data_IF_496204491460
#
_entry.id   IF_496204491460
#
_cell.length_a   1.000
_cell.length_b   1.000
_cell.length_c   1.000
_cell.angle_alpha   90.00
_cell.angle_beta   90.00
_cell.angle_gamma   90.00
#
_symmetry.space_group_name_H-M   'P 1'
#
loop_
_entity.id
_entity.type
_entity.pdbx_description
1 polymer ?
#
# COMPACT_ATOMS: atom_id res chain seq x y z
N UNK A 1 3.42 24.46 8.24
CA UNK A 1 2.53 23.71 8.60
C UNK A 1 2.71 23.07 7.10
N UNK A 2 2.61 21.55 7.28
CA UNK A 2 2.95 19.91 6.33
C UNK A 2 1.71 19.48 5.14
N UNK A 3 0.70 20.29 5.93
CA UNK A 3 -0.88 19.90 4.73
C UNK A 3 -0.15 20.78 3.44
N UNK A 4 -0.58 20.36 2.45
CA UNK A 4 -0.78 20.77 1.30
C UNK A 4 -1.87 21.69 1.01
N UNK A 5 -1.05 22.52 0.34
CA UNK A 5 -1.71 23.61 -0.07
C UNK A 5 -2.52 23.10 -1.02
N UNK A 6 -3.46 23.58 -1.36
CA UNK A 6 -4.74 23.08 -2.91
C UNK A 6 -3.71 23.95 -4.20
N UNK A 7 -2.63 24.01 -4.31
CA UNK A 7 -2.10 24.41 -5.20
C UNK A 7 -2.53 24.08 -6.61
N UNK A 8 -2.95 24.42 -7.88
CA UNK A 8 -3.02 24.06 -9.17
C UNK A 8 -1.26 24.13 -9.82
N UNK A 9 -0.79 23.52 -10.04
CA UNK A 9 -0.05 23.17 -11.01
C UNK A 9 0.09 23.15 -12.77
N UNK A 10 1.09 23.76 -13.21
CA UNK A 10 1.24 23.27 -14.23
C UNK A 10 1.37 22.10 -15.13
N UNK A 11 0.44 21.62 -16.43
CA UNK A 11 0.67 20.50 -16.69
C UNK A 11 2.17 20.45 -17.37
N UNK A 12 3.43 18.87 -16.68
CA UNK A 12 4.11 19.42 -17.69
C UNK A 12 4.03 19.29 -19.36
N UNK A 13 5.18 19.45 -20.28
CA UNK A 13 5.23 19.75 -21.51
C UNK A 13 4.90 18.21 -22.23
N UNK A 14 5.17 17.50 -21.47
CA UNK A 14 5.25 15.99 -21.92
C UNK A 14 3.77 14.98 -21.86
N UNK A 15 2.85 15.96 -20.77
CA UNK A 15 1.98 15.45 -20.10
C UNK A 15 0.72 16.37 -20.80
N UNK A 16 0.84 17.47 -21.90
CA UNK A 16 0.04 18.49 -22.40
C UNK A 16 -0.15 18.50 -23.85
N UNK A 17 -1.64 18.33 -24.52
CA UNK A 17 -1.71 18.51 -25.46
C UNK A 17 -1.30 19.50 -26.33
N UNK A 18 -1.17 19.94 -27.32
CA UNK A 18 -0.63 21.04 -28.27
C UNK A 18 -1.23 21.96 -28.22
N UNK A 19 -2.24 22.27 -27.16
CA UNK A 19 -2.64 23.94 -26.60
C UNK A 19 -2.72 23.98 -25.29
N UNK A 20 -1.42 23.23 -24.60
CA UNK A 20 -1.08 23.42 -23.27
C UNK A 20 -1.97 22.85 -22.05
N UNK A 21 -3.42 22.51 -22.56
CA UNK A 21 -4.09 21.41 -21.91
C UNK A 21 -3.77 20.09 -21.56
N UNK A 22 -4.57 19.65 -20.78
CA UNK A 22 -4.34 18.27 -20.49
C UNK A 22 -4.71 17.00 -21.32
N UNK A 23 -3.51 15.85 -21.17
CA UNK A 23 -4.37 14.68 -22.16
C UNK A 23 -5.39 14.18 -21.72
N UNK A 24 -6.67 13.97 -22.37
CA UNK A 24 -7.85 13.93 -22.07
C UNK A 24 -7.84 12.27 -22.56
N UNK A 25 -8.39 11.61 -21.52
CA UNK A 25 -8.29 10.19 -22.23
C UNK A 25 -9.79 9.86 -22.29
N UNK A 26 -10.19 8.59 -23.15
CA UNK A 26 -11.84 8.66 -24.07
C UNK A 26 -11.75 7.20 -23.92
N UNK A 27 -13.04 6.76 -23.60
CA UNK A 27 -13.11 5.12 -23.40
C UNK A 27 -13.27 4.96 -25.52
N UNK A 28 -12.81 3.89 -25.67
CA UNK A 28 -13.40 3.72 -27.36
C UNK A 28 -13.51 1.72 -27.40
N UNK A 29 -14.40 1.08 -28.11
CA UNK A 29 -14.30 -0.47 -28.65
C UNK A 29 -14.01 -0.53 -30.44
N UNK A 30 -12.84 -1.24 -29.97
CA UNK A 30 -12.34 -1.84 -31.67
C UNK A 30 -13.50 -2.26 -32.62
N UNK A 31 -14.02 -1.74 -33.59
CA UNK A 31 -14.97 -2.43 -34.25
C UNK A 31 -14.39 -3.54 -35.36
N UNK A 32 -13.65 -3.14 -35.89
CA UNK A 32 -12.66 -3.69 -37.05
C UNK A 32 -11.23 -4.23 -36.89
N UNK A 33 -10.72 -4.46 -37.30
CA UNK A 33 -9.13 -4.64 -37.35
C UNK A 33 -8.94 -5.12 -38.99
N UNK A 34 -8.02 -4.79 -39.78
CA UNK A 34 -7.43 -5.58 -40.66
C UNK A 34 -5.85 -5.07 -41.14
N UNK A 35 -5.66 -5.50 -41.97
CA UNK A 35 -3.78 -5.20 -42.34
C UNK A 35 -4.31 -4.41 -43.85
N UNK A 36 -3.23 -3.41 -43.84
CA UNK A 36 -3.71 -2.90 -45.16
C UNK A 36 -2.89 -1.59 -45.57
N UNK A 37 -2.70 -0.80 -46.37
CA UNK A 37 -2.13 0.16 -47.12
C UNK A 37 -2.49 1.44 -45.49
N UNK A 38 -1.45 1.49 -44.64
CA UNK A 38 -1.66 2.86 -44.17
C UNK A 38 -0.74 4.30 -44.34
N UNK A 39 -0.82 5.28 -43.90
CA UNK A 39 -0.75 6.53 -44.02
C UNK A 39 -2.18 7.33 -44.60
N UNK A 40 -3.10 6.91 -44.04
CA UNK A 40 -4.23 7.89 -44.54
C UNK A 40 -4.43 9.13 -43.62
N UNK A 41 -5.13 9.98 -44.50
CA UNK A 41 -5.71 11.29 -43.83
C UNK A 41 -6.44 11.24 -42.73
N UNK A 42 -7.30 10.37 -42.53
CA UNK A 42 -8.01 10.05 -41.93
C UNK A 42 -7.71 9.29 -40.42
N UNK A 43 -6.21 9.15 -40.41
CA UNK A 43 -5.71 8.26 -39.24
C UNK A 43 -5.90 9.46 -37.90
N UNK A 44 -6.62 8.21 -36.71
CA UNK A 44 -6.49 9.89 -35.67
C UNK A 44 -7.94 10.39 -36.13
N UNK A 45 -8.77 11.17 -37.09
CA UNK A 45 -9.71 11.83 -37.24
C UNK A 45 -11.02 11.18 -36.84
N UNK A 46 -11.70 11.75 -36.39
CA UNK A 46 -13.04 11.95 -35.99
C UNK A 46 -13.80 11.51 -37.69
N UNK A 47 -14.34 9.89 -38.29
CA UNK A 47 -14.60 9.74 -39.33
C UNK A 47 -16.70 10.03 -39.24
N UNK A 48 -16.56 10.93 -40.83
CA UNK A 48 -17.99 11.09 -40.73
C UNK A 48 -18.42 10.27 -42.02
N UNK A 49 -17.85 9.04 -42.58
CA UNK A 49 -17.92 8.08 -43.35
C UNK A 49 -16.91 7.57 -43.51
N UNK A 50 -16.61 6.57 -44.32
CA UNK A 50 -15.71 5.74 -44.78
C UNK A 50 -13.87 6.86 -44.71
N UNK A 51 -13.36 5.56 -44.55
CA UNK A 51 -11.65 6.24 -43.79
C UNK A 51 -11.13 6.89 -45.77
N UNK A 52 -10.32 8.23 -45.54
CA UNK A 52 -9.94 8.73 -46.98
C UNK A 52 -9.21 7.89 -48.00
N UNK A 53 -8.94 7.55 -48.79
CA UNK A 53 -7.76 6.92 -49.90
C UNK A 53 -6.41 6.53 -49.25
N UNK A 54 -5.30 5.48 -49.44
CA UNK A 54 -4.27 6.03 -48.29
C UNK A 54 -3.20 6.28 -49.72
N UNK A 55 -2.25 7.35 -49.88
CA UNK A 55 -1.41 8.14 -50.66
C UNK A 55 -0.30 6.74 -51.20
N UNK A 56 -0.18 6.72 -52.55
CA UNK A 56 0.54 6.04 -52.94
C UNK A 56 1.81 5.82 -52.24
N UNK A 57 2.17 6.23 -51.90
CA UNK A 57 3.34 5.95 -50.78
C UNK A 57 2.99 5.35 -49.49
N UNK A 58 2.67 4.32 -49.41
CA UNK A 58 2.00 3.16 -48.34
C UNK A 58 3.06 2.36 -47.87
N UNK A 59 3.09 2.28 -46.42
CA UNK A 59 3.21 1.01 -45.61
C UNK A 59 2.17 0.08 -45.40
N UNK A 60 2.81 -1.16 -45.33
CA UNK A 60 1.41 -2.35 -44.44
C UNK A 60 1.77 -2.17 -43.09
N UNK A 61 0.63 -2.12 -42.16
CA UNK A 61 0.35 -1.90 -41.05
C UNK A 61 -1.09 -2.26 -41.04
N UNK A 62 -1.30 -2.49 -39.48
CA UNK A 62 -2.53 -2.94 -38.64
C UNK A 62 -3.38 -1.32 -38.72
N UNK A 63 -5.22 -1.63 -39.24
CA UNK A 63 -5.62 -0.80 -39.08
C UNK A 63 -6.75 -1.36 -38.48
N UNK A 64 -7.42 -0.23 -37.73
CA UNK A 64 -8.08 -0.49 -36.58
C UNK A 64 -9.64 0.90 -36.80
N UNK A 65 -10.55 0.44 -37.37
CA UNK A 65 -11.89 1.02 -37.16
C UNK A 65 -12.57 1.35 -35.71
N UNK A 66 -12.36 2.32 -34.77
CA UNK A 66 -12.76 2.74 -33.52
C UNK A 66 -13.32 3.20 -33.11
N UNK A 67 -14.84 2.76 -32.78
CA UNK A 67 -15.68 3.09 -31.93
C UNK A 67 -15.84 4.36 -30.47
N UNK A 68 -16.07 6.11 -30.85
CA UNK A 68 -15.60 6.83 -29.85
C UNK A 68 -16.90 6.58 -28.85
N UNK A 69 -16.40 6.19 -27.39
CA UNK A 69 -17.50 5.75 -26.33
C UNK A 69 -17.98 7.02 -25.25
N UNK A 70 -16.53 7.78 -25.55
CA UNK A 70 -16.60 9.04 -23.91
C UNK A 70 -16.19 10.17 -25.21
N UNK A 71 -16.43 12.07 -23.89
CA UNK A 71 -16.26 12.63 -24.44
C UNK A 71 -17.15 13.53 -25.76
N UNK A 72 -16.64 14.43 -26.41
CA UNK A 72 -17.30 15.51 -26.97
C UNK A 72 -17.84 14.36 -28.81
N UNK A 73 -16.82 13.49 -29.29
CA UNK A 73 -17.36 12.45 -30.04
C UNK A 73 -17.97 11.59 -30.04
N UNK A 74 -18.53 11.73 -28.88
CA UNK A 74 -19.41 10.36 -28.64
C UNK A 74 -20.16 10.00 -29.65
N UNK A 75 -19.95 8.33 -30.04
CA UNK A 75 -21.15 8.24 -31.04
C UNK A 75 -20.49 8.13 -32.89
N UNK A 76 -19.04 8.85 -33.00
CA UNK A 76 -18.48 8.55 -33.76
C UNK A 76 -17.47 7.39 -34.02
N UNK A 77 -17.01 7.30 -34.79
CA UNK A 77 -15.57 6.40 -35.49
C UNK A 77 -14.57 7.80 -35.46
N UNK A 78 -12.94 6.66 -35.29
CA UNK A 78 -11.63 6.98 -35.31
C UNK A 78 -10.84 5.82 -36.59
N UNK A 79 -10.04 6.09 -37.29
CA UNK A 79 -9.51 5.32 -37.74
C UNK A 79 -7.99 5.30 -37.14
N UNK A 80 -7.37 4.24 -36.32
CA UNK A 80 -6.03 3.86 -35.78
C UNK A 80 -5.34 3.20 -36.49
N UNK A 81 -3.94 3.24 -37.50
CA UNK A 81 -2.82 3.04 -37.82
C UNK A 81 -1.93 2.54 -36.89
N UNK A 82 -1.42 1.58 -36.63
CA UNK A 82 -0.53 1.04 -35.74
C UNK A 82 0.23 0.70 -36.60
N UNK A 83 2.11 1.46 -36.84
CA UNK A 83 3.06 0.61 -37.66
C UNK A 83 3.54 -0.34 -36.72
N UNK A 84 3.95 -1.00 -37.80
CA UNK A 84 4.77 -2.54 -37.52
C UNK A 84 5.69 -1.82 -36.65
N UNK A 85 6.07 -3.02 -35.56
CA UNK A 85 7.26 -3.13 -34.91
C UNK A 85 6.90 -4.10 -33.66
N UNK A 86 8.02 -4.30 -32.52
CA UNK A 86 7.90 -5.56 -31.61
C UNK A 86 7.37 -4.81 -30.58
N UNK A 87 6.31 -5.67 -30.14
CA UNK A 87 5.53 -5.31 -29.02
C UNK A 87 4.66 -4.17 -29.27
N UNK A 88 4.22 -3.64 -30.43
CA UNK A 88 2.54 -3.14 -31.15
C UNK A 88 1.68 -3.50 -30.39
N UNK A 89 1.02 -3.01 -30.08
CA UNK A 89 -0.15 -3.05 -29.51
C UNK A 89 -1.50 -3.89 -30.50
N UNK A 90 -1.77 -5.04 -30.06
CA UNK A 90 -2.59 -5.87 -31.16
C UNK A 90 -4.30 -5.87 -30.85
N UNK A 91 -4.44 -4.55 -31.03
CA UNK A 91 -5.91 -4.55 -31.45
C UNK A 91 -7.06 -5.31 -32.01
N UNK A 92 -7.91 -6.12 -31.00
CA UNK A 92 -8.84 -6.97 -32.12
C UNK A 92 -10.16 -6.24 -32.00
N UNK A 93 -11.18 -6.76 -32.67
CA UNK A 93 -11.97 -6.51 -33.08
C UNK A 93 -13.08 -6.85 -31.69
N UNK A 94 -14.02 -6.07 -31.01
CA UNK A 94 -14.41 -5.99 -29.96
C UNK A 94 -13.40 -5.65 -28.24
N UNK A 95 -11.87 -5.38 -28.52
CA UNK A 95 -11.26 -4.75 -27.66
C UNK A 95 -11.81 -3.43 -27.40
N UNK A 96 -11.86 -3.28 -25.85
CA UNK A 96 -12.28 -2.44 -25.40
C UNK A 96 -10.88 -1.19 -25.11
N UNK A 97 -10.47 -0.27 -25.39
CA UNK A 97 -9.42 0.46 -25.57
C UNK A 97 -9.58 2.20 -24.73
N UNK A 98 -8.40 2.72 -24.40
CA UNK A 98 -8.55 4.02 -24.41
C UNK A 98 -7.89 5.08 -24.91
N UNK A 99 -8.72 5.61 -25.58
CA UNK A 99 -8.14 6.83 -26.46
C UNK A 99 -7.60 7.58 -25.90
N UNK A 100 -6.00 8.69 -26.32
CA UNK A 100 -5.48 9.83 -26.10
C UNK A 100 -6.29 10.54 -26.99
N UNK A 101 -7.01 11.74 -26.64
CA UNK A 101 -7.24 13.28 -27.37
C UNK A 101 -6.26 14.00 -27.69
N UNK A 102 -6.20 14.91 -28.21
CA UNK A 102 -5.33 15.94 -28.60
C UNK A 102 -5.64 16.75 -29.52
N UNK A 103 -5.33 18.50 -29.28
CA UNK A 103 -5.37 18.72 -30.81
C UNK A 103 -3.83 18.54 -31.57
N UNK A 104 -3.95 18.61 -33.17
CA UNK A 104 -3.32 19.60 -33.74
C UNK A 104 -2.44 20.17 -33.93
N UNK A 105 -1.51 20.81 -34.19
CA UNK A 105 -0.78 22.19 -34.60
C UNK A 105 -1.86 22.88 -35.46
N UNK A 106 -3.04 22.34 -35.86
CA UNK A 106 -3.92 23.72 -36.99
C UNK A 106 -5.03 23.51 -35.96
N UNK A 107 -5.32 23.07 -34.59
CA UNK A 107 -6.31 23.02 -33.76
C UNK A 107 -7.45 21.97 -33.78
N UNK A 108 -7.14 20.62 -34.93
CA UNK A 108 -7.95 19.54 -35.21
C UNK A 108 -7.34 18.42 -34.66
N UNK A 109 -8.80 17.91 -33.98
CA UNK A 109 -8.97 16.77 -32.69
C UNK A 109 -8.18 15.53 -33.39
N UNK A 110 -7.54 14.88 -32.62
CA UNK A 110 -6.82 13.90 -33.05
C UNK A 110 -7.00 12.86 -32.11
N UNK A 111 -7.18 11.57 -32.18
CA UNK A 111 -6.93 10.62 -31.17
C UNK A 111 -6.23 9.32 -31.41
N UNK A 112 -5.49 9.30 -30.71
CA UNK A 112 -4.32 7.59 -30.47
C UNK A 112 -4.73 6.59 -29.87
N UNK A 113 -4.26 5.68 -30.25
CA UNK A 113 -4.01 4.65 -29.16
C UNK A 113 -3.30 5.11 -27.95
N UNK A 114 -3.68 4.49 -26.84
CA UNK A 114 -3.50 5.69 -25.53
C UNK A 114 -3.27 3.60 -24.67
N UNK A 115 -3.85 3.20 -24.51
CA UNK A 115 -3.98 1.32 -23.71
C UNK A 115 -5.57 1.08 -23.84
N UNK A 116 -5.37 -0.12 -23.53
CA UNK A 116 -6.39 -0.74 -23.04
C UNK A 116 -7.36 -0.71 -21.68
N UNK A 117 -8.66 -0.90 -21.90
CA UNK A 117 -9.69 -0.68 -20.73
C UNK A 117 -9.52 -1.87 -19.89
N UNK A 118 -8.90 -2.10 -18.60
CA UNK A 118 -8.94 -3.04 -17.89
C UNK A 118 -9.66 -3.25 -16.44
N UNK A 119 -10.70 -2.23 -16.51
CA UNK A 119 -11.53 -1.97 -15.30
C UNK A 119 -12.08 -3.00 -14.70
N UNK A 120 -12.78 -3.95 -15.86
CA UNK A 120 -13.69 -5.05 -14.91
C UNK A 120 -12.40 -5.85 -14.85
N UNK A 121 -11.61 -6.51 -16.02
CA UNK A 121 -10.34 -7.58 -15.38
C UNK A 121 -10.14 -6.91 -13.75
N UNK A 122 -9.43 -5.88 -13.68
CA UNK A 122 -8.74 -5.55 -12.59
C UNK A 122 -10.00 -5.57 -10.98
N UNK A 123 -10.88 -5.03 -10.94
CA UNK A 123 -11.51 -5.20 -10.32
C UNK A 123 -11.77 -6.76 -10.05
N UNK A 124 -12.29 -7.77 -11.04
CA UNK A 124 -12.14 -9.19 -10.72
C UNK A 124 -11.19 -9.93 -10.12
N UNK A 125 -9.73 -9.21 -10.17
CA UNK A 125 -8.51 -9.61 -9.48
C UNK A 125 -8.49 -9.17 -8.46
N UNK A 126 -9.06 -7.90 -8.11
CA UNK A 126 -9.04 -7.55 -6.93
C UNK A 126 -10.31 -7.96 -5.77
N UNK A 127 -11.20 -8.23 -6.38
CA UNK A 127 -12.21 -9.00 -5.83
C UNK A 127 -12.07 -10.11 -5.51
N UNK A 128 -11.43 -11.08 -5.91
CA UNK A 128 -10.72 -12.48 -5.81
C UNK A 128 -9.80 -12.51 -4.77
N UNK A 129 -8.86 -11.18 -4.62
CA UNK A 129 -7.87 -11.20 -3.08
C UNK A 129 -8.71 -10.76 -2.34
N UNK A 130 -9.74 -10.57 -2.40
CA UNK A 130 -10.56 -9.47 -1.58
C UNK A 130 -11.44 -11.11 -0.71
N UNK A 131 -11.89 -11.57 -1.68
CA UNK A 131 -12.46 -12.63 -0.97
C UNK A 131 -11.97 -13.90 -0.44
N UNK A 132 -10.95 -14.15 -0.66
CA UNK A 132 -9.86 -15.07 -0.35
C UNK A 132 -9.18 -14.79 1.11
N UNK A 133 -8.90 -13.20 1.11
CA UNK A 133 -8.49 -12.42 2.05
C UNK A 133 -9.71 -12.54 3.96
N UNK A 134 -10.42 -12.63 3.12
CA UNK A 134 -11.95 -12.56 4.29
C UNK A 134 -12.27 -13.73 4.57
N UNK A 135 -12.00 -14.68 3.42
CA UNK A 135 -12.87 -16.27 3.66
C UNK A 135 -11.55 -17.13 4.43
N UNK A 136 -10.31 -16.32 4.59
CA UNK A 136 -9.21 -17.13 5.73
C UNK A 136 -9.19 -16.26 6.95
N UNK A 137 -9.36 -15.19 6.68
CA UNK A 137 -8.72 -13.98 7.79
C UNK A 137 -10.42 -13.77 8.40
N UNK A 138 -11.17 -14.20 8.59
CA UNK A 138 -12.59 -13.39 8.50
C UNK A 138 -12.99 -12.06 8.27
N UNK A 139 -13.17 -11.18 9.55
CA UNK A 139 -13.38 -9.96 9.81
C UNK A 139 -12.33 -9.27 10.20
N UNK A 140 -11.35 -9.69 10.62
CA UNK A 140 -9.80 -9.92 10.65
C UNK A 140 -9.31 -9.03 8.73
N UNK A 141 -9.69 -9.96 8.12
CA UNK A 141 -9.11 -9.73 7.06
C UNK A 141 -9.84 -8.53 6.19
N UNK A 142 -11.53 -8.72 6.68
CA UNK A 142 -11.67 -7.08 5.98
C UNK A 142 -11.28 -5.68 6.52
N UNK A 143 -11.30 -5.65 8.08
CA UNK A 143 -10.51 -4.97 8.61
C UNK A 143 -9.03 -4.55 7.85
N UNK A 144 -8.27 -5.52 7.42
CA UNK A 144 -6.91 -5.34 6.97
C UNK A 144 -7.21 -4.54 5.70
N UNK A 145 -8.50 -5.15 4.76
CA UNK A 145 -8.57 -4.49 3.84
C UNK A 145 -8.82 -3.01 3.69
N UNK A 146 -9.73 -2.59 4.25
CA UNK A 146 -9.96 -1.50 4.89
C UNK A 146 -9.10 -0.54 5.43
N UNK A 147 -8.05 -0.80 5.93
CA UNK A 147 -6.68 -0.29 6.66
C UNK A 147 -5.87 -0.03 5.19
N UNK A 148 -5.94 -1.04 4.23
CA UNK A 148 -5.37 -1.03 3.09
C UNK A 148 -5.64 0.34 2.46
N UNK A 149 -6.88 0.79 2.24
CA UNK A 149 -7.79 1.77 1.51
C UNK A 149 -7.86 2.99 2.46
N UNK A 150 -7.62 3.08 3.67
CA UNK A 150 -6.61 4.07 4.61
C UNK A 150 -5.56 4.72 4.08
N UNK A 151 -4.59 3.44 3.98
CA UNK A 151 -3.08 3.87 4.03
C UNK A 151 -3.19 4.56 2.59
N UNK A 152 -3.96 3.74 1.49
CA UNK A 152 -3.57 4.83 0.25
C UNK A 152 -4.20 6.11 -0.09
N UNK A 153 -5.53 6.23 0.83
CA UNK A 153 -5.99 7.56 1.06
C UNK A 153 -5.04 8.57 1.64
N UNK A 154 -4.40 8.40 2.83
CA UNK A 154 -3.10 9.32 3.29
C UNK A 154 -2.19 9.03 2.55
N UNK A 155 -1.68 8.22 1.48
CA UNK A 155 -0.64 8.17 0.34
C UNK A 155 -1.01 9.51 -0.97
N UNK A 156 -2.34 9.13 -1.13
CA UNK A 156 -2.89 10.15 -2.09
C UNK A 156 -3.51 11.42 -1.80
N UNK A 157 -3.79 11.64 -0.82
CA UNK A 157 -4.40 12.43 0.07
C UNK A 157 -3.90 13.25 1.02
N UNK A 158 -2.47 13.18 1.48
CA UNK A 158 -1.63 14.31 2.16
C UNK A 158 0.01 13.81 1.48
N UNK A 159 0.53 12.69 1.63
CA UNK A 159 1.86 12.48 1.24
C UNK A 159 2.36 13.05 -0.44
N UNK A 160 1.75 12.27 -1.18
CA UNK A 160 1.79 12.92 -2.72
C UNK A 160 1.77 14.45 -2.63
N UNK A 161 0.69 14.76 -2.78
CA UNK A 161 0.32 16.40 -2.41
C UNK A 161 0.88 17.09 -1.70
N UNK A 162 1.41 16.86 -0.40
CA UNK A 162 2.44 17.61 0.17
C UNK A 162 4.39 17.78 -0.43
N UNK A 163 4.39 16.42 -1.40
CA UNK A 163 5.69 16.39 -1.97
C UNK A 163 5.52 17.14 -3.55
N UNK A 164 4.27 17.11 -3.87
CA UNK A 164 4.35 18.31 -5.22
C UNK A 164 4.70 19.79 -4.47
N UNK A 165 3.83 19.98 -3.87
CA UNK A 165 4.39 21.51 -3.09
C UNK A 165 5.56 21.68 -2.18
N UNK A 166 6.66 20.51 -2.50
CA UNK A 166 7.67 21.11 -2.64
C UNK A 166 7.70 21.55 -0.98
N UNK A 167 6.89 20.50 -0.23
CA UNK A 167 6.97 20.08 1.50
C UNK A 167 8.46 19.36 1.68
N UNK A 168 9.22 19.79 3.04
CA UNK A 168 10.09 19.08 3.30
C UNK A 168 9.97 17.61 3.54
N UNK A 169 10.63 16.46 2.79
CA UNK A 169 9.94 15.02 2.47
C UNK A 169 9.83 14.20 3.79
N UNK A 170 11.17 14.85 4.34
CA UNK A 170 11.52 13.46 6.10
C UNK A 170 10.20 13.83 7.29
N UNK A 171 9.33 14.81 7.14
CA UNK A 171 8.78 14.72 8.38
C UNK A 171 7.17 14.88 7.84
N UNK A 172 7.33 15.20 6.27
CA UNK A 172 5.65 14.78 5.62
C UNK A 172 5.69 12.92 5.61
N UNK A 173 6.74 12.64 5.43
CA UNK A 173 7.11 10.96 5.26
C UNK A 173 7.26 10.00 7.04
N UNK A 174 7.29 10.70 7.88
CA UNK A 174 7.19 10.32 8.86
C UNK A 174 5.46 10.65 9.77
N UNK A 175 4.73 11.94 9.95
CA UNK A 175 3.82 12.10 9.55
C UNK A 175 2.59 11.28 9.06
N UNK A 176 3.07 11.05 7.51
CA UNK A 176 2.30 9.89 6.88
C UNK A 176 2.45 8.59 7.79
N UNK A 177 3.23 8.12 7.66
CA UNK A 177 3.22 7.00 8.07
C UNK A 177 3.02 6.64 9.27
N UNK A 178 3.42 7.48 10.34
CA UNK A 178 2.67 7.85 11.52
C UNK A 178 1.20 7.25 11.62
N UNK A 179 0.80 8.32 10.53
CA UNK A 179 -1.05 7.92 10.43
C UNK A 179 -1.74 7.33 9.89
N UNK A 180 -0.75 6.52 9.13
CA UNK A 180 -1.26 5.10 8.61
C UNK A 180 -0.83 3.78 9.32
N UNK A 181 0.10 4.17 10.13
CA UNK A 181 0.56 3.19 11.16
C UNK A 181 -0.60 3.42 12.32
N UNK A 182 -1.16 4.60 13.02
CA UNK A 182 -1.93 4.73 13.70
C UNK A 182 -3.42 3.87 13.32
N UNK A 183 -4.12 4.68 12.23
CA UNK A 183 -4.97 4.01 11.53
C UNK A 183 -4.74 2.84 11.06
N UNK A 184 -4.12 1.70 10.63
CA UNK A 184 -4.13 0.50 10.46
C UNK A 184 -4.25 -0.67 11.10
N UNK A 185 -3.33 -0.07 12.23
CA UNK A 185 -2.71 -0.87 12.97
C UNK A 185 -4.17 -1.38 14.24
N UNK A 186 -4.83 0.02 14.81
CA UNK A 186 -5.85 -0.34 15.58
C UNK A 186 -7.10 -0.57 14.78
N UNK A 187 -7.11 -0.36 13.44
CA UNK A 187 -8.24 -0.95 12.47
C UNK A 187 -8.37 -2.67 12.37
N UNK A 188 -7.23 -2.99 11.95
CA UNK A 188 -7.31 -4.57 12.01
C UNK A 188 -7.03 -5.18 13.22
N UNK A 189 -6.13 -4.65 13.75
CA UNK A 189 -6.07 -5.85 15.61
C UNK A 189 -7.09 -4.77 16.91
N UNK A 190 -7.39 -3.83 16.81
CA UNK A 190 -8.26 -3.31 18.08
C UNK A 190 -7.20 -2.63 19.02
N UNK A 191 -8.33 -1.98 19.94
CA UNK A 191 -7.07 -1.11 20.92
C UNK A 191 -7.40 -2.00 22.49
N UNK A 192 -5.75 -2.87 21.96
CA UNK A 192 -5.62 -2.76 23.19
C UNK A 192 -3.90 -2.58 23.60
N UNK A 193 -3.48 -3.22 24.95
CA UNK A 193 -2.08 -3.06 24.79
C UNK A 193 -1.10 -3.59 24.06
N UNK A 194 -1.38 -4.80 23.41
CA UNK A 194 -0.46 -5.49 22.16
C UNK A 194 -0.42 -4.33 21.30
N UNK A 195 -1.23 -4.42 20.79
CA UNK A 195 -1.62 -3.40 19.50
C UNK A 195 -0.48 -1.62 19.68
N UNK A 196 -0.96 -1.10 21.06
CA UNK A 196 -0.45 0.13 21.59
C UNK A 196 1.36 -0.33 21.35
N UNK A 197 1.71 -1.70 22.22
CA UNK A 197 3.39 -2.34 21.73
C UNK A 197 3.81 -2.12 20.73
N UNK A 198 3.37 -2.69 19.96
CA UNK A 198 3.45 -2.79 18.40
C UNK A 198 3.48 -1.74 17.80
N UNK A 199 2.67 -0.81 17.75
CA UNK A 199 2.42 0.80 17.02
C UNK A 199 4.16 1.43 18.05
N UNK A 200 4.42 1.87 19.22
CA UNK A 200 5.50 2.45 19.59
C UNK A 200 6.93 1.67 19.30
N UNK A 201 6.86 0.15 19.01
CA UNK A 201 7.70 -0.32 18.47
C UNK A 201 7.65 -0.39 16.82
N UNK A 202 6.80 -0.09 16.12
CA UNK A 202 6.90 0.62 14.54
C UNK A 202 7.30 2.00 14.14
N UNK A 203 6.56 2.85 15.69
CA UNK A 203 7.42 4.07 15.31
C UNK A 203 8.41 4.72 15.48
N UNK A 204 9.02 4.22 16.62
CA UNK A 204 10.20 3.79 16.81
C UNK A 204 11.19 3.42 16.01
N UNK A 205 10.89 2.20 15.29
CA UNK A 205 11.76 1.48 14.55
C UNK A 205 11.74 2.54 12.99
N UNK A 206 10.51 3.19 12.38
CA UNK A 206 10.64 4.07 11.47
C UNK A 206 11.29 5.42 11.82
N UNK A 207 11.25 5.87 12.55
CA UNK A 207 12.35 6.61 13.12
C UNK A 207 13.63 6.57 12.95
N UNK A 208 13.95 5.59 13.51
CA UNK A 208 15.49 4.42 13.05
C UNK A 208 15.93 4.37 11.22
N UNK A 209 14.70 3.82 10.46
CA UNK A 209 15.36 3.52 9.19
C UNK A 209 14.81 4.93 8.65
N UNK A 210 13.72 6.23 8.93
CA UNK A 210 14.37 7.40 8.82
C UNK A 210 15.77 7.82 8.76
N UNK A 211 16.75 8.24 9.83
CA UNK A 211 17.50 8.32 10.16
C UNK A 211 18.46 7.17 9.31
N UNK A 212 18.84 6.38 9.39
CA UNK A 212 19.06 5.51 8.40
C UNK A 212 19.72 5.89 6.70
N UNK A 213 17.78 5.80 6.33
CA UNK A 213 17.67 6.60 5.12
C UNK A 213 18.65 7.69 4.53
N UNK A 214 18.12 8.88 5.70
CA UNK A 214 18.63 10.24 5.32
C UNK A 214 20.34 10.04 5.41
N UNK A 215 21.35 9.13 6.10
CA UNK A 215 22.14 8.43 6.57
C UNK A 215 23.05 8.40 5.62
N UNK A 216 22.14 7.19 4.59
CA UNK A 216 22.84 6.17 3.42
C UNK A 216 22.89 7.12 2.05
N UNK A 217 21.62 7.70 2.01
CA UNK A 217 21.61 8.90 0.38
C UNK A 217 22.76 9.64 1.20
N UNK A 218 23.00 10.13 1.83
CA UNK A 218 23.94 11.22 1.91
C UNK A 218 25.15 10.55 1.68
N UNK A 219 25.87 9.51 2.48
CA UNK A 219 26.86 8.88 2.42
C UNK A 219 27.22 7.84 0.94
N UNK A 220 26.17 7.62 0.41
CA UNK A 220 26.17 7.25 -0.76
C UNK A 220 26.33 7.73 -1.63
N UNK A 221 25.42 9.15 -1.61
CA UNK A 221 25.16 10.11 -2.85
C UNK A 221 24.65 10.05 -3.84
N UNK A 222 23.45 9.24 -2.93
CA UNK A 222 22.39 8.75 -4.37
C UNK A 222 21.98 9.94 -4.89
N UNK A 223 21.38 9.90 -6.10
CA UNK A 223 20.78 10.78 -6.95
C UNK A 223 19.58 10.58 -7.04
N UNK A 224 19.28 9.12 -7.60
CA UNK A 224 17.98 8.90 -8.06
C UNK A 224 17.90 9.35 -9.36
N UNK A 225 18.59 9.91 -10.37
CA UNK A 225 18.32 10.29 -11.53
C UNK A 225 18.84 8.82 -12.68
N UNK A 226 19.24 7.88 -12.28
CA UNK A 226 19.23 6.81 -12.94
C UNK A 226 17.82 5.79 -13.38
N UNK A 227 16.63 6.38 -12.19
CA UNK A 227 15.34 5.58 -12.76
C UNK A 227 14.69 6.61 -14.11
N UNK A 228 13.75 6.42 -14.90
CA UNK A 228 13.12 6.93 -15.71
C UNK A 228 12.25 7.82 -15.01
N UNK A 229 11.16 7.05 -14.04
CA UNK A 229 10.46 8.11 -13.60
C UNK A 229 10.81 9.04 -12.41
N UNK A 230 11.84 8.98 -11.59
CA UNK A 230 12.58 10.33 -11.13
C UNK A 230 12.94 11.12 -11.65
N UNK A 231 13.33 10.87 -13.16
CA UNK A 231 14.31 11.85 -14.13
C UNK A 231 13.08 12.31 -15.22
N UNK A 232 12.27 11.68 -15.31
CA UNK A 232 10.68 12.54 -15.41
C UNK A 232 10.08 13.86 -14.28
N UNK A 233 9.86 12.92 -13.27
CA UNK A 233 9.48 13.79 -12.23
C UNK A 233 10.87 15.26 -11.83
N UNK A 234 11.72 15.12 -12.14
CA UNK A 234 13.03 16.19 -12.07
C UNK A 234 12.72 16.85 -13.50
N UNK A 235 12.55 16.80 -14.84
CA UNK A 235 12.61 17.58 -16.21
C UNK A 235 11.23 18.07 -16.27
N UNK A 236 10.10 17.69 -15.27
CA UNK A 236 8.67 17.52 -15.57
C UNK A 236 8.09 18.74 -14.34
N UNK A 237 8.91 18.60 -12.76
CA UNK A 237 8.60 19.12 -12.12
C UNK A 237 9.48 19.45 -11.22
N UNK A 238 10.03 20.49 -11.86
CA UNK A 238 11.39 20.92 -11.13
C UNK A 238 11.50 21.49 -9.74
N UNK A 239 9.96 21.96 -8.92
CA UNK A 239 9.82 22.01 -7.40
C UNK A 239 10.12 20.72 -6.90
N UNK A 240 10.17 19.76 -7.16
CA UNK A 240 10.14 18.72 -6.07
C UNK A 240 11.67 18.33 -6.53
N UNK A 241 11.69 17.44 -4.75
CA UNK A 241 13.08 16.99 -4.33
C UNK A 241 13.21 15.54 -4.50
N UNK A 242 13.92 15.32 -6.02
CA UNK A 242 13.85 13.68 -6.04
C UNK A 242 15.18 12.96 -4.92
N UNK A 243 15.93 13.22 -4.29
CA UNK A 243 16.60 13.09 -2.92
C UNK A 243 15.50 12.93 -1.78
N UNK A 244 14.50 13.84 -1.88
CA UNK A 244 13.67 13.68 -1.03
C UNK A 244 12.60 12.70 -1.08
N UNK A 245 11.95 12.24 -2.20
CA UNK A 245 10.90 11.05 -3.10
C UNK A 245 11.80 10.26 -2.70
N UNK A 246 13.00 9.59 -2.92
CA UNK A 246 13.90 8.64 -2.74
C UNK A 246 14.10 8.58 -1.17
N UNK A 247 13.92 9.53 -0.10
CA UNK A 247 14.02 9.50 1.28
C UNK A 247 12.63 8.93 1.52
N UNK A 248 11.59 9.63 1.02
CA UNK A 248 10.46 9.26 1.43
C UNK A 248 9.81 7.97 1.35
N UNK A 249 10.41 7.60 0.05
CA UNK A 249 9.89 6.30 -0.21
C UNK A 249 10.87 5.31 0.30
N UNK A 250 12.04 5.37 0.64
CA UNK A 250 12.70 4.06 1.73
C UNK A 250 11.98 4.50 3.11
N UNK A 251 11.49 5.54 3.73
CA UNK A 251 10.47 5.13 4.93
C UNK A 251 9.33 4.86 4.83
N UNK A 252 8.69 5.16 3.57
CA UNK A 252 7.22 4.74 3.52
C UNK A 252 7.29 3.09 3.18
N UNK A 253 8.04 2.68 2.20
CA UNK A 253 8.66 1.67 2.29
C UNK A 253 8.66 0.44 3.20
N UNK A 254 9.53 0.77 3.77
CA UNK A 254 9.55 0.29 5.39
C UNK A 254 8.39 -0.08 6.16
N UNK A 255 7.83 0.48 6.07
CA UNK A 255 6.53 0.25 7.08
C UNK A 255 5.86 -0.85 6.46
N UNK A 256 5.50 -1.37 5.90
CA UNK A 256 4.63 -2.86 5.42
C UNK A 256 5.12 -3.61 5.89
N UNK A 257 6.57 -3.90 6.09
CA UNK A 257 7.50 -5.13 6.44
C UNK A 257 7.63 -4.40 8.27
N UNK A 258 7.65 -3.17 8.32
CA UNK A 258 7.87 -2.74 9.87
C UNK A 258 6.68 -3.58 10.81
N UNK A 259 5.30 -3.34 10.32
CA UNK A 259 4.26 -3.56 11.13
C UNK A 259 3.74 -4.98 11.24
N UNK A 260 3.88 -5.69 10.38
CA UNK A 260 4.28 -7.45 10.45
C UNK A 260 4.84 -7.97 11.60
N UNK A 261 6.41 -7.36 11.61
CA UNK A 261 6.97 -7.71 12.51
C UNK A 261 7.03 -7.50 13.77
N UNK A 262 6.47 -6.23 14.03
CA UNK A 262 6.05 -5.53 15.32
C UNK A 262 4.88 -6.24 15.34
N UNK A 263 3.83 -5.99 15.17
CA UNK A 263 2.69 -6.75 15.96
C UNK A 263 2.49 -8.07 16.07
N UNK A 264 3.53 -9.19 15.31
CA UNK A 264 3.76 -10.57 15.89
C UNK A 264 4.48 -10.50 16.91
N UNK A 265 5.59 -9.69 17.09
CA UNK A 265 6.84 -9.84 18.10
C UNK A 265 6.14 -9.35 19.58
N UNK A 266 4.93 -8.43 19.35
CA UNK A 266 3.93 -8.02 20.74
C UNK A 266 3.18 -8.66 20.70
N UNK A 267 2.67 -10.00 19.85
CA UNK A 267 1.63 -10.67 20.21
C UNK A 267 2.66 -12.00 20.99
N UNK A 268 3.77 -12.34 19.77
CA UNK A 268 4.76 -13.20 20.97
C UNK A 268 4.89 -13.11 22.18
N UNK A 269 4.88 -11.58 22.67
CA UNK A 269 5.72 -11.35 24.07
C UNK A 269 5.04 -11.36 24.96
N UNK A 270 3.49 -10.69 24.61
CA UNK A 270 2.39 -10.98 25.56
C UNK A 270 1.58 -12.05 25.52
N UNK A 271 1.63 -13.25 24.63
CA UNK A 271 1.45 -14.88 25.12
C UNK A 271 2.03 -15.35 26.23
N UNK A 272 3.75 -15.06 25.39
CA UNK A 272 4.85 -15.57 27.14
C UNK A 272 4.52 -15.27 28.32
N UNK A 273 4.41 -13.62 28.18
CA UNK A 273 4.10 -12.99 29.66
C UNK A 273 2.50 -13.59 30.06
N UNK A 274 1.93 -14.16 29.17
CA UNK A 274 0.77 -14.60 29.75
C UNK A 274 0.50 -16.53 30.56
N UNK A 275 1.42 -16.73 29.66
CA UNK A 275 1.82 -18.06 30.01
C UNK A 275 2.09 -18.63 31.74
N UNK A 276 3.39 -18.19 32.10
CA UNK A 276 4.00 -17.61 33.40
C UNK A 276 3.68 -16.16 34.27
N UNK A 277 2.80 -15.87 34.89
CA UNK A 277 2.73 -14.97 35.40
C UNK A 277 3.92 -14.02 36.60
N UNK A 278 4.58 -15.26 36.73
CA UNK A 278 5.83 -14.98 38.07
C UNK A 278 7.01 -14.70 36.92
N UNK A 279 7.01 -15.34 35.86
CA UNK A 279 8.36 -15.45 35.17
C UNK A 279 8.91 -13.93 35.03
N UNK A 280 10.44 -13.20 35.33
CA UNK A 280 10.91 -12.31 35.41
C UNK A 280 11.34 -11.73 34.27
N UNK A 281 10.63 -10.25 33.88
CA UNK A 281 10.70 -9.98 32.52
C UNK A 281 11.95 -10.34 31.71
N UNK A 282 13.22 -10.80 31.79
CA UNK A 282 14.19 -10.95 31.42
C UNK A 282 13.82 -12.15 30.71
N UNK A 283 13.32 -13.55 31.04
CA UNK A 283 12.75 -14.53 30.80
C UNK A 283 11.64 -14.54 29.71
N UNK A 284 10.86 -13.68 29.51
CA UNK A 284 9.72 -13.14 28.34
C UNK A 284 10.64 -12.36 27.15
N UNK A 285 11.42 -11.82 27.51
CA UNK A 285 12.01 -11.03 26.36
C UNK A 285 13.28 -12.06 25.80
N UNK A 286 13.60 -12.86 26.84
CA UNK A 286 14.60 -13.45 26.11
C UNK A 286 13.94 -14.75 25.35
N UNK A 287 13.03 -15.08 25.55
CA UNK A 287 11.76 -15.94 24.61
C UNK A 287 11.41 -15.26 23.62
N UNK A 288 11.07 -14.04 23.80
CA UNK A 288 10.46 -13.54 22.91
C UNK A 288 11.05 -13.34 21.38
N UNK A 289 12.72 -12.96 22.16
CA UNK A 289 14.10 -12.59 21.20
C UNK A 289 14.16 -13.85 20.32
N UNK A 290 14.38 -15.17 20.56
CA UNK A 290 14.31 -16.54 20.21
C UNK A 290 13.14 -16.43 18.81
N UNK A 291 11.88 -16.31 19.24
CA UNK A 291 11.30 -16.22 18.28
C UNK A 291 11.09 -15.16 16.83
N UNK A 292 11.81 -14.08 17.54
CA UNK A 292 12.01 -12.59 16.61
C UNK A 292 12.94 -12.86 15.81
N UNK A 293 14.20 -13.39 16.29
CA UNK A 293 15.66 -14.32 16.11
C UNK A 293 14.74 -14.94 14.36
N UNK A 294 14.16 -15.78 14.89
CA UNK A 294 13.98 -17.02 13.31
C UNK A 294 13.02 -15.92 12.61
N UNK A 295 12.12 -14.95 13.23
CA UNK A 295 11.49 -14.44 12.09
C UNK A 295 12.22 -13.14 11.43
N UNK A 296 13.32 -12.67 11.61
CA UNK A 296 14.17 -11.89 10.52
C UNK A 296 15.00 -12.58 9.89
N UNK A 297 15.09 -13.63 9.78
CA UNK A 297 16.02 -14.62 8.70
C UNK A 297 15.17 -14.96 7.83
N UNK A 298 13.82 -15.08 7.77
CA UNK A 298 12.88 -14.90 6.56
C UNK A 298 12.00 -13.69 6.54
N UNK A 299 12.02 -12.99 7.43
CA UNK A 299 11.59 -11.43 6.50
C UNK A 299 12.67 -11.23 5.84
N UNK A 300 14.28 -10.92 6.07
CA UNK A 300 15.34 -10.47 5.41
C UNK A 300 15.02 -10.46 3.99
N UNK A 301 14.96 -12.14 3.63
CA UNK A 301 15.20 -13.00 2.40
C UNK A 301 13.53 -12.26 1.32
N UNK A 302 12.74 -12.20 2.00
CA UNK A 302 11.22 -11.70 1.48
C UNK A 302 11.31 -10.51 1.30
N UNK A 303 11.86 -9.72 1.64
CA UNK A 303 12.10 -8.11 1.62
C UNK A 303 13.63 -7.75 0.47
N UNK A 304 14.56 -8.06 0.20
CA UNK A 304 15.49 -8.87 -0.69
C UNK A 304 14.97 -9.08 -2.15
N UNK A 305 14.31 -10.32 -1.73
CA UNK A 305 13.64 -10.59 -3.15
C UNK A 305 12.57 -9.74 -3.89
N UNK A 306 11.37 -9.49 -2.76
CA UNK A 306 10.48 -8.07 -3.37
C UNK A 306 11.83 -7.02 -4.08
N UNK A 307 12.65 -6.13 -3.86
CA UNK A 307 12.96 -5.75 -4.38
C UNK A 307 14.15 -6.00 -5.61
N UNK A 308 14.58 -7.06 -5.65
CA UNK A 308 15.21 -7.64 -6.16
C UNK A 308 14.65 -7.83 -7.89
N UNK A 309 13.23 -8.28 -7.27
CA UNK A 309 12.28 -8.75 -8.40
C UNK A 309 12.01 -7.68 -9.05
N UNK A 310 11.79 -6.11 -8.62
CA UNK A 310 11.32 -4.96 -9.21
C UNK A 310 12.27 -4.65 -10.20
N UNK A 311 13.80 -4.67 -9.68
CA UNK A 311 15.08 -4.27 -10.44
C UNK A 311 15.57 -5.43 -11.58
N UNK A 312 14.28 -6.33 -11.70
CA UNK A 312 14.68 -7.19 -12.85
C UNK A 312 15.22 -6.60 -14.26
N UNK A 313 14.34 -5.47 -15.21
CA UNK A 313 14.30 -4.88 -15.80
C UNK A 313 16.13 -4.07 -16.55
N UNK A 314 16.14 -3.48 -15.00
CA UNK A 314 17.47 -3.06 -14.69
C UNK A 314 18.88 -4.29 -15.13
N UNK A 315 18.46 -4.71 -13.98
CA UNK A 315 19.62 -6.36 -14.40
C UNK A 315 19.65 -6.44 -15.65
N UNK A 316 18.56 -6.95 -16.56
CA UNK A 316 18.67 -7.18 -17.93
C UNK A 316 19.24 -6.55 -18.64
N UNK A 317 19.00 -5.12 -18.60
CA UNK A 317 19.60 -4.31 -19.42
C UNK A 317 21.12 -4.16 -19.53
N UNK A 318 21.41 -4.15 -17.83
CA UNK A 318 22.89 -4.49 -17.74
C UNK A 318 23.77 -5.40 -17.98
N UNK A 319 23.11 -6.68 -18.05
CA UNK A 319 23.33 -7.93 -19.02
C UNK A 319 24.05 -8.16 -20.10
N UNK A 320 22.79 -7.22 -20.80
CA UNK A 320 23.28 -7.03 -22.65
C UNK A 320 24.38 -6.39 -22.32
N UNK A 321 24.51 -5.10 -21.79
CA UNK A 321 25.45 -3.82 -21.97
C UNK A 321 26.92 -4.80 -21.43
N UNK A 322 27.16 -5.64 -21.47
CA UNK A 322 28.64 -6.54 -21.10
C UNK A 322 29.40 -5.57 -19.95
N UNK A 323 28.65 -4.96 -19.18
CA UNK A 323 29.57 -4.51 -17.81
C UNK A 323 29.67 -4.80 -16.81
N UNK A 324 30.95 -4.91 -15.88
CA UNK A 324 31.13 -5.91 -15.12
C UNK A 324 30.14 -5.67 -13.89
N UNK A 325 30.20 -6.69 -13.14
CA UNK A 325 29.07 -6.92 -11.88
C UNK A 325 29.57 -5.60 -10.90
N UNK A 326 30.97 -5.52 -11.01
CA UNK A 326 31.25 -4.04 -9.71
C UNK A 326 30.07 -3.26 -10.25
N UNK A 327 30.74 -2.79 -11.66
CA UNK A 327 30.13 -1.77 -12.47
C UNK A 327 28.88 -1.02 -12.02
N UNK A 328 27.99 -2.73 -12.69
CA UNK A 328 26.38 -2.59 -11.86
C UNK A 328 26.02 -2.41 -10.61
N UNK A 329 26.87 -3.41 -9.46
CA UNK A 329 26.42 -3.12 -8.25
C UNK A 329 26.32 -1.36 -7.53
N UNK A 330 27.41 -0.91 -8.25
CA UNK A 330 28.17 0.45 -7.89
C UNK A 330 27.31 1.46 -8.68
N UNK A 331 26.68 1.34 -9.68
CA UNK A 331 25.70 2.16 -10.18
C UNK A 331 24.69 2.82 -9.73
N UNK A 332 24.32 3.80 -9.64
CA UNK A 332 22.71 4.35 -9.12
C UNK A 332 21.53 3.59 -8.98
N UNK A 333 21.25 2.83 -10.04
CA UNK A 333 19.73 2.43 -9.72
C UNK A 333 19.74 0.76 -9.09
N UNK A 334 20.95 0.20 -9.03
CA UNK A 334 21.03 -0.95 -8.48
C UNK A 334 21.65 -0.32 -6.78
N UNK A 335 22.45 0.61 -6.61
CA UNK A 335 22.80 0.97 -5.25
C UNK A 335 21.76 1.82 -4.65
N UNK A 336 20.41 1.96 -4.89
CA UNK A 336 19.44 2.56 -4.49
C UNK A 336 18.81 1.23 -3.91
N UNK A 337 18.54 0.59 -4.36
CA UNK A 337 17.74 -1.25 -4.43
C UNK A 337 18.42 -1.85 -3.48
N UNK A 338 19.50 -1.41 -3.79
CA UNK A 338 20.66 -2.56 -2.61
C UNK A 338 20.48 -1.65 -0.76
N UNK A 339 20.63 -0.27 -1.27
CA UNK A 339 20.46 0.91 0.52
C UNK A 339 19.39 0.69 0.48
N UNK A 340 18.34 0.88 -0.26
CA UNK A 340 16.22 0.54 -0.17
C UNK A 340 16.45 -0.63 1.18
N UNK A 341 17.30 -1.69 0.40
CA UNK A 341 16.75 -3.35 0.80
C UNK A 341 17.52 -3.21 2.41
N UNK A 342 18.92 -2.67 2.53
CA UNK A 342 19.51 -2.73 3.48
C UNK A 342 19.34 -1.66 4.54
N UNK A 343 18.70 -0.61 4.23
CA UNK A 343 18.11 0.15 5.76
C UNK A 343 16.85 -0.33 6.10
N UNK A 344 16.16 -0.93 4.89
CA UNK A 344 14.79 -1.71 5.66
C UNK A 344 15.39 -2.96 6.63
N UNK A 345 16.25 -3.88 5.87
CA UNK A 345 16.15 -4.90 6.63
C UNK A 345 16.89 -4.63 8.47
N UNK A 346 17.72 -3.58 8.31
CA UNK A 346 18.35 -3.14 9.27
C UNK A 346 17.38 -2.56 10.76
N UNK A 347 16.25 -1.93 10.18
CA UNK A 347 15.22 -1.30 10.79
C UNK A 347 14.60 -2.22 11.32
N UNK A 348 14.15 -2.96 10.34
CA UNK A 348 13.05 -4.69 10.61
C UNK A 348 14.26 -4.92 12.09
N UNK A 349 15.65 -5.59 11.82
CA UNK A 349 16.37 -5.78 12.71
C UNK A 349 16.56 -5.17 14.34
N UNK A 350 16.12 -3.92 13.84
CA UNK A 350 16.07 -2.86 15.34
C UNK A 350 14.79 -3.04 15.95
N UNK A 351 13.84 -3.16 14.96
CA UNK A 351 11.91 -3.10 15.52
C UNK A 351 12.31 -4.43 16.11
N UNK A 352 12.40 -5.45 15.96
CA UNK A 352 12.44 -6.95 17.17
C UNK A 352 12.94 -6.12 18.32
N UNK A 353 14.04 -6.47 18.42
CA UNK A 353 14.03 -5.96 20.17
C UNK A 353 13.36 -5.02 20.75
N UNK A 354 13.41 -3.61 20.12
CA UNK A 354 12.56 -2.22 20.68
C UNK A 354 10.92 -2.56 20.87
N UNK A 355 10.56 -3.48 20.10
CA UNK A 355 9.13 -4.02 20.13
C UNK A 355 8.98 -4.91 21.21
N UNK A 356 9.76 -6.00 21.36
CA UNK A 356 9.83 -6.96 22.71
C UNK A 356 10.18 -6.57 24.05
N UNK A 357 11.05 -5.25 24.00
CA UNK A 357 11.40 -4.40 25.26
C UNK A 357 10.06 -3.67 25.91
N UNK A 358 9.64 -3.14 24.47
CA UNK A 358 8.12 -2.39 25.05
C UNK A 358 7.13 -3.12 25.10
N UNK A 359 6.70 -4.53 25.05
CA UNK A 359 5.58 -5.22 25.06
C UNK A 359 5.82 -6.14 26.27
N UNK A 360 7.48 -6.47 26.60
CA UNK A 360 7.58 -6.67 28.08
C UNK A 360 7.23 -6.07 29.26
N UNK A 361 7.33 -4.68 28.99
CA UNK A 361 7.21 -3.60 29.97
C UNK A 361 5.50 -3.52 29.71
N UNK A 362 5.20 -3.32 28.90
CA UNK A 362 3.58 -3.09 28.98
C UNK A 362 2.49 -4.33 29.66
N UNK A 363 3.09 -5.84 29.26
CA UNK A 363 2.22 -6.69 29.44
C UNK A 363 2.43 -7.35 30.88
N UNK A 364 3.26 -6.38 31.79
CA UNK A 364 3.29 -6.70 33.16
C UNK A 364 2.74 -5.53 34.23
N UNK A 365 1.99 -4.28 33.47
CA UNK A 365 1.15 -3.08 34.11
C UNK A 365 0.18 -4.15 34.79
N UNK A 366 -0.33 -3.67 36.09
CA UNK A 366 -0.88 -4.45 36.89
C UNK A 366 -2.47 -4.42 36.27
N UNK A 367 -2.99 -5.07 35.55
CA UNK A 367 -4.70 -4.86 35.50
C UNK A 367 -5.37 -4.64 36.31
N UNK A 368 -6.09 -3.65 36.93
CA UNK A 368 -6.39 -3.10 37.70
C UNK A 368 -8.10 -3.65 37.92
N UNK A 369 -8.34 -4.80 38.61
CA UNK A 369 -8.83 -5.75 38.99
C UNK A 369 -9.97 -5.42 40.12
N UNK A 370 -10.91 -4.15 39.59
CA UNK A 370 -11.35 -3.19 40.52
C UNK A 370 -12.81 -3.27 39.97
N UNK A 371 -13.48 -4.07 38.90
CA UNK A 371 -14.65 -4.55 38.93
C UNK A 371 -15.27 -5.54 38.88
N UNK A 372 -14.76 -6.72 39.68
CA UNK A 372 -15.12 -8.08 39.60
C UNK A 372 -15.77 -8.42 41.42
N UNK A 373 -14.92 -7.73 42.04
CA UNK A 373 -14.65 -8.31 43.69
C UNK A 373 -16.33 -7.48 44.26
N UNK A 374 -16.50 -5.96 43.75
CA UNK A 374 -18.13 -5.63 44.07
C UNK A 374 -19.24 -6.19 43.93
N UNK A 375 -19.30 -7.13 42.71
CA UNK A 375 -20.26 -7.86 42.72
C UNK A 375 -20.45 -8.97 43.39
N UNK A 376 -19.42 -9.78 44.20
CA UNK A 376 -19.57 -10.78 44.92
C UNK A 376 -20.07 -10.25 46.30
N UNK A 377 -19.46 -9.12 46.56
CA UNK A 377 -19.49 -8.79 47.91
C UNK A 377 -20.78 -8.16 48.34
N UNK A 378 -21.72 -8.12 47.19
CA UNK A 378 -23.19 -7.57 47.64
C UNK A 378 -24.05 -8.64 47.76
N UNK A 379 -23.97 -9.85 46.64
CA UNK A 379 -24.26 -10.63 46.92
C UNK A 379 -24.83 -11.64 48.60
N UNK A 380 -23.77 -11.67 49.69
CA UNK A 380 -23.58 -12.59 50.16
C UNK A 380 -24.13 -11.09 51.91
N UNK A 381 -24.51 -10.20 51.03
CA UNK A 381 -25.02 -9.55 52.71
C UNK A 381 -26.64 -9.34 52.65
N UNK A 382 -26.85 -9.43 51.55
CA UNK A 382 -28.73 -9.47 51.50
C UNK A 382 -29.51 -10.91 51.54
N UNK A 383 -28.34 -12.02 51.73
CA UNK A 383 -29.66 -13.35 52.02
C UNK A 383 -29.20 -13.57 53.37
N UNK A 384 -28.28 -12.91 54.63
CA UNK A 384 -28.48 -12.82 56.03
C UNK A 384 -29.47 -11.80 56.53
N UNK A 385 -29.83 -11.76 56.00
CA UNK A 385 -30.97 -10.84 56.85
C UNK A 385 -32.63 -11.04 56.24
N UNK A 386 -32.63 -11.77 55.36
CA UNK A 386 -33.95 -12.40 55.28
C UNK A 386 -34.02 -13.73 56.09
N UNK A 387 -33.03 -14.78 56.81
CA UNK A 387 -33.13 -15.98 57.85
C UNK A 387 -33.07 -15.18 58.89
N UNK A 388 -32.84 -14.06 59.32
CA UNK A 388 -33.12 -13.49 61.07
C UNK A 388 -34.54 -13.17 61.36
N UNK A 389 -35.26 -12.39 60.07
CA UNK A 389 -36.38 -11.72 60.46
C UNK A 389 -37.84 -13.05 60.15
N UNK A 390 -37.16 -14.30 59.91
CA UNK A 390 -38.32 -15.48 59.32
C UNK A 390 -37.73 -16.23 60.91
N UNK A 391 -36.79 -15.98 61.76
CA UNK A 391 -36.70 -17.10 63.13
C UNK A 391 -37.87 -16.09 64.41
N UNK A 392 -38.14 -15.09 64.65
CA UNK A 392 -39.02 -14.76 65.10
C UNK A 392 -40.56 -14.80 64.46
N UNK A 393 -40.91 -15.47 63.82
CA UNK A 393 -42.47 -15.56 63.61
C UNK A 393 -42.65 -16.91 63.10
N UNK A 394 -43.20 -17.70 64.14
CA UNK A 394 -43.20 -19.10 64.19
C UNK A 394 -43.37 -20.08 65.40
N UNK A 395 -43.56 -19.52 66.63
CA UNK A 395 -43.95 -20.06 67.95
C UNK A 395 -45.84 -20.33 67.35
N UNK A 396 -46.19 -21.74 67.37
CA UNK A 396 -47.32 -22.15 67.61
C UNK A 396 -47.86 -23.44 66.55
N UNK A 397 -47.71 -24.43 67.93
CA UNK A 397 -49.01 -25.65 67.58
C UNK A 397 -48.30 -26.51 66.37
N UNK A 398 -48.61 -27.48 67.20
CA UNK A 398 -49.23 -28.59 67.02
C UNK A 398 -49.20 -30.34 66.16
N UNK A 399 -48.06 -31.28 66.95
CA UNK A 399 -48.91 -32.65 66.68
C UNK A 399 -49.12 -33.37 65.87
N UNK A 400 -47.97 -35.03 66.01
CA UNK A 400 -48.52 -35.74 65.09
C UNK A 400 -47.81 -36.46 64.22
N UNK A 401 -47.49 -37.72 65.28
CA UNK A 401 -47.10 -39.10 64.13
C UNK A 401 -46.24 -39.32 63.09
N UNK A 402 -45.49 -40.32 63.29
CA UNK A 402 -44.78 -41.56 62.83
C UNK A 402 -44.67 -42.28 61.28
N UNK A 403 -44.10 -43.00 61.22
CA UNK A 403 -43.80 -43.77 60.32
C UNK A 403 -42.55 -43.34 58.74
N UNK A 404 -42.46 -43.99 58.21
CA UNK A 404 -41.19 -45.24 58.31
C UNK A 404 -40.27 -45.23 57.02
N UNK A 405 -38.95 -46.17 57.00
CA UNK A 405 -38.66 -46.24 56.08
C UNK A 405 -38.64 -46.54 54.68
N UNK A 406 -37.56 -45.95 54.04
CA UNK A 406 -37.74 -46.41 52.49
C UNK A 406 -35.74 -45.46 51.76
#
# INVERSE_FOLDING_TARGET
MLWPSHRRFEIPLPMQNAVGGAIHSESGTVLSTDTGACGSPSNGRVLSGAPDPVPAQSYSCRRSIVAIESGPHRGNDTLLEIPPGPDQPALNAGDHIRLARQQDAAGTTVYGFEDYSRGTPLLLVVAAFAVVVVAVAGLRGLRALLGLLVAFGVLVGFLLPALLDAKPALPVALVAGAAILYAVLYLAHGVNLRTSAALLGTLTAMAAAAVLSWAAIKVTALTGLSEEQTTNVANNLHQVSITGLLLAGFIIGSIGVLNDVTITQASAAFELAALDPAAPRQTVFTAAMRVGRDHIASTVYTLIFAYAGGALPTLLLFSVAGRSIGDVLTGDAVAIELVRSAVGGVALALAVPLTTVIAVLLSRLPRDSRVVDSARGRGNQGRNRRDDDRREAGDGNGVGSRHRRG
#
